data_IF_665380509854
#
_entry.id   IF_665380509854
#
_cell.length_a   1.000
_cell.length_b   1.000
_cell.length_c   1.000
_cell.angle_alpha   90.00
_cell.angle_beta   90.00
_cell.angle_gamma   90.00
#
_symmetry.space_group_name_H-M   'P 1'
#
loop_
_entity.id
_entity.type
_entity.pdbx_description
1 polymer ?
#
# COMPACT_ATOMS: atom_id res chain seq x y z
N UNK A 1 12.80 25.32 4.75
CA UNK A 1 12.56 24.82 5.60
C UNK A 1 11.22 24.85 6.47
N UNK A 2 10.91 25.79 7.07
CA UNK A 2 9.59 26.17 7.56
C UNK A 2 8.52 26.21 6.61
N UNK A 3 8.37 27.20 5.40
CA UNK A 3 7.54 27.04 4.86
C UNK A 3 6.87 26.13 3.83
N UNK A 4 8.13 25.53 4.31
CA UNK A 4 7.51 24.23 3.00
C UNK A 4 6.59 23.07 3.65
N UNK A 5 7.29 23.29 5.39
CA UNK A 5 6.63 21.74 6.44
C UNK A 5 4.66 22.59 6.56
N UNK A 6 4.86 24.28 6.37
CA UNK A 6 3.58 24.67 6.46
C UNK A 6 2.88 23.81 4.88
N UNK A 7 3.29 24.42 3.71
CA UNK A 7 2.85 23.72 2.84
C UNK A 7 2.65 22.36 2.48
N UNK A 8 3.24 21.41 2.85
CA UNK A 8 3.24 19.89 3.20
C UNK A 8 1.90 19.47 4.08
N UNK A 9 1.97 19.65 5.39
CA UNK A 9 0.79 20.18 6.14
C UNK A 9 -0.42 20.50 5.52
N UNK A 10 -0.67 21.78 4.82
CA UNK A 10 -1.61 22.48 4.19
C UNK A 10 -2.33 20.93 3.06
N UNK A 11 -1.21 20.89 2.07
CA UNK A 11 -1.65 19.44 0.83
C UNK A 11 -2.05 18.10 1.46
N UNK A 12 -1.33 17.64 2.92
CA UNK A 12 -2.44 16.13 3.77
C UNK A 12 -3.52 16.86 4.20
N UNK A 13 -3.84 18.14 4.82
CA UNK A 13 -4.99 17.66 5.75
C UNK A 13 -5.85 18.04 4.33
N UNK A 14 -5.44 18.31 2.87
CA UNK A 14 -6.58 18.65 1.80
C UNK A 14 -6.89 17.33 1.44
N UNK A 15 -5.91 16.18 1.27
CA UNK A 15 -5.88 15.13 0.85
C UNK A 15 -6.67 14.39 2.00
N UNK A 16 -6.47 14.24 3.15
CA UNK A 16 -7.49 13.79 4.22
C UNK A 16 -9.27 14.19 4.02
N UNK A 17 -8.96 15.39 3.36
CA UNK A 17 -10.56 15.93 3.67
C UNK A 17 -10.85 15.34 2.15
N UNK A 18 -10.46 15.65 1.33
CA UNK A 18 -10.76 14.71 0.10
C UNK A 18 -11.04 13.25 0.21
N UNK A 19 -10.21 12.17 0.60
CA UNK A 19 -10.49 11.37 0.99
C UNK A 19 -11.58 11.02 1.74
N UNK A 20 -12.29 11.72 3.30
CA UNK A 20 -13.28 12.21 3.63
C UNK A 20 -14.36 12.05 2.73
N UNK A 21 -14.56 13.07 1.98
CA UNK A 21 -15.99 13.15 0.63
C UNK A 21 -15.78 12.42 -0.04
N UNK A 22 -14.98 11.14 -0.36
CA UNK A 22 -15.20 10.18 -1.64
C UNK A 22 -16.83 9.32 -0.84
N UNK A 23 -17.21 8.71 -2.23
CA UNK A 23 -18.57 7.81 -1.70
C UNK A 23 -18.02 6.40 -0.73
N UNK A 24 -18.60 6.17 0.10
CA UNK A 24 -18.13 4.93 1.23
C UNK A 24 -17.79 3.97 0.47
N UNK A 25 -18.78 3.40 -0.85
CA UNK A 25 -18.83 2.66 -1.21
C UNK A 25 -17.16 2.23 -2.11
N UNK A 26 -16.63 3.63 -2.61
CA UNK A 26 -14.99 3.82 -3.33
C UNK A 26 -14.33 2.97 -1.93
N UNK A 27 -14.77 4.27 -1.12
CA UNK A 27 -13.40 3.58 0.52
C UNK A 27 -13.83 2.07 0.71
N UNK A 28 -15.26 1.59 0.85
CA UNK A 28 -15.18 0.40 1.51
C UNK A 28 -14.97 -1.31 0.61
N UNK A 29 -15.29 -0.78 -0.63
CA UNK A 29 -14.81 -2.13 -1.32
C UNK A 29 -13.54 -1.94 -2.60
N UNK A 30 -12.76 -0.79 -2.23
CA UNK A 30 -11.23 -0.67 -2.76
C UNK A 30 -10.58 -1.34 -2.19
N UNK A 31 -9.41 -1.93 -2.56
CA UNK A 31 -8.52 -3.02 -1.88
C UNK A 31 -7.07 -2.45 -2.26
N UNK A 32 -6.42 -1.79 -0.94
CA UNK A 32 -5.14 -1.51 -0.90
C UNK A 32 -3.86 -2.95 -0.38
N UNK A 33 -3.13 -3.33 -1.60
CA UNK A 33 -2.15 -4.26 -1.13
C UNK A 33 -0.81 -3.24 -0.77
N UNK A 34 -0.42 -3.63 0.83
CA UNK A 34 1.04 -3.28 0.80
C UNK A 34 1.58 -4.67 1.24
N UNK A 35 3.15 -4.28 1.49
CA UNK A 35 3.96 -5.42 2.21
C UNK A 35 5.40 -5.15 1.00
N UNK A 36 6.24 -6.09 1.64
CA UNK A 36 7.74 -5.71 1.45
C UNK A 36 8.16 -6.08 -0.50
N UNK A 37 9.12 -6.17 -0.75
CA UNK A 37 9.08 -6.65 -2.27
C UNK A 37 9.47 -7.67 -2.78
N UNK A 38 8.83 -7.85 -3.53
CA UNK A 38 8.62 -10.02 -4.06
C UNK A 38 7.69 -10.45 -3.42
N UNK A 39 6.72 -9.73 -2.81
CA UNK A 39 5.27 -10.22 -2.32
C UNK A 39 4.55 -10.39 -3.36
N UNK A 40 4.70 -10.41 -4.65
CA UNK A 40 3.65 -10.30 -5.23
C UNK A 40 2.22 -9.28 -5.57
N UNK A 41 2.33 -8.40 -4.73
CA UNK A 41 1.36 -7.25 -4.72
C UNK A 41 0.96 -7.46 -6.13
N UNK A 42 1.89 -7.00 -6.90
CA UNK A 42 1.49 -6.27 -8.71
C UNK A 42 0.60 -7.90 -9.54
N UNK A 43 1.21 -8.57 -9.49
CA UNK A 43 0.28 -10.03 -9.60
C UNK A 43 -1.01 -10.14 -9.34
N UNK A 44 -0.87 -10.05 -8.11
CA UNK A 44 -2.27 -10.33 -7.16
C UNK A 44 -3.62 -9.70 -7.29
N UNK A 45 -2.75 -7.98 -7.78
CA UNK A 45 -3.89 -6.76 -7.87
C UNK A 45 -4.28 -7.26 -9.39
N UNK A 46 -3.12 -7.59 -9.88
CA UNK A 46 -3.83 -7.76 -11.69
C UNK A 46 -4.74 -8.58 -11.78
N UNK A 47 -4.73 -9.98 -10.77
CA UNK A 47 -6.16 -11.30 -10.70
C UNK A 47 -7.11 -10.24 -9.73
N UNK A 48 -7.03 -9.83 -8.58
CA UNK A 48 -8.32 -9.08 -8.14
C UNK A 48 -8.66 -7.55 -8.76
N UNK A 49 -8.19 -7.36 -10.09
CA UNK A 49 -8.75 -6.37 -10.39
C UNK A 49 -9.62 -6.58 -11.86
N UNK A 50 -8.99 -7.95 -12.20
CA UNK A 50 -9.54 -8.45 -13.19
C UNK A 50 -9.31 -7.63 -14.71
N UNK A 51 -10.18 -6.74 -15.53
CA UNK A 51 -10.40 -6.12 -16.64
C UNK A 51 -10.27 -4.51 -16.57
N UNK A 52 -10.13 -4.30 -15.32
CA UNK A 52 -10.29 -2.66 -15.29
C UNK A 52 -9.96 -1.49 -14.22
N UNK A 53 -9.77 -1.82 -12.76
CA UNK A 53 -9.55 -0.42 -12.21
C UNK A 53 -8.66 -0.79 -11.04
N UNK A 54 -7.04 -1.56 -11.76
CA UNK A 54 -5.61 -1.46 -11.03
C UNK A 54 -5.12 -0.04 -11.20
N UNK A 55 -4.42 0.32 -9.93
CA UNK A 55 -3.79 1.47 -9.86
C UNK A 55 -2.66 1.04 -9.35
N UNK A 56 -1.13 0.95 -10.30
CA UNK A 56 -0.44 0.40 -9.96
C UNK A 56 1.02 1.25 -9.61
N UNK A 57 1.24 1.77 -8.33
CA UNK A 57 1.60 2.76 -7.78
C UNK A 57 3.16 2.30 -7.71
N UNK A 58 3.83 1.22 -7.67
CA UNK A 58 4.78 0.46 -7.93
C UNK A 58 5.26 0.38 -9.52
N UNK A 59 4.58 0.36 -10.14
CA UNK A 59 5.07 0.40 -11.77
C UNK A 59 6.08 2.03 -12.23
N UNK A 60 7.15 1.52 -12.79
CA UNK A 60 7.87 2.89 -12.99
C UNK A 60 7.20 3.43 -14.40
N UNK A 61 6.59 2.94 -15.27
CA UNK A 61 6.10 3.74 -16.44
C UNK A 61 4.54 4.52 -15.98
N UNK A 62 3.55 4.22 -14.84
CA UNK A 62 3.07 4.72 -14.55
C UNK A 62 3.34 6.06 -13.54
N UNK A 63 4.11 5.67 -13.20
CA UNK A 63 5.73 7.18 -12.39
C UNK A 63 6.19 7.71 -13.15
N UNK A 64 6.50 7.58 -14.23
CA UNK A 64 7.44 7.93 -15.21
C UNK A 64 6.33 9.62 -15.48
N UNK A 65 5.20 9.62 -15.73
CA UNK A 65 3.94 10.37 -15.94
C UNK A 65 3.85 11.48 -14.82
N UNK A 66 4.04 11.08 -13.69
CA UNK A 66 3.98 11.71 -12.49
C UNK A 66 5.02 12.48 -12.20
N UNK A 67 6.29 11.51 -12.00
CA UNK A 67 7.73 12.10 -11.97
C UNK A 67 8.04 13.36 -12.90
N UNK A 68 7.41 13.89 -13.80
CA UNK A 68 7.59 15.13 -15.11
C UNK A 68 7.79 16.27 -14.18
N UNK A 69 7.13 16.15 -13.11
CA UNK A 69 6.60 17.04 -11.92
C UNK A 69 8.05 17.04 -10.20
N UNK A 70 8.95 16.24 -10.39
CA UNK A 70 9.75 15.88 -9.48
C UNK A 70 10.83 16.92 -8.89
N UNK A 71 10.95 17.74 -10.03
CA UNK A 71 11.95 19.32 -9.14
C UNK A 71 11.14 19.90 -8.11
N UNK A 72 9.76 20.00 -7.66
CA UNK A 72 8.93 20.54 -6.34
C UNK A 72 9.65 19.55 -5.34
N UNK A 73 9.73 18.54 -5.13
CA UNK A 73 10.00 17.52 -4.16
C UNK A 73 11.55 17.54 -4.00
N UNK A 74 11.74 18.37 -2.57
CA UNK A 74 13.07 18.07 -2.47
C UNK A 74 13.21 17.21 -1.72
N UNK A 75 12.70 16.15 -1.69
CA UNK A 75 12.79 14.40 -0.51
C UNK A 75 11.87 13.53 -1.47
N UNK A 76 12.21 12.37 -1.48
CA UNK A 76 11.97 11.38 -2.29
C UNK A 76 10.93 11.08 -1.60
N UNK A 77 10.62 10.79 -0.55
CA UNK A 77 9.55 10.37 0.91
C UNK A 77 8.12 11.24 0.70
N UNK A 78 8.69 12.41 0.57
CA UNK A 78 8.00 13.24 0.50
C UNK A 78 6.71 13.69 -0.95
N UNK A 79 7.52 13.17 -1.62
CA UNK A 79 7.29 12.74 -3.28
C UNK A 79 6.22 11.32 -3.47
N UNK A 80 6.82 10.76 -2.61
CA UNK A 80 5.66 8.59 -2.44
C UNK A 80 4.66 9.70 -1.71
N UNK A 81 4.50 10.17 -0.20
CA UNK A 81 3.40 10.63 0.33
C UNK A 81 2.51 11.26 -0.76
N UNK A 82 2.74 12.52 -0.80
CA UNK A 82 2.29 13.12 -1.76
C UNK A 82 1.23 12.34 -3.29
N UNK A 83 1.98 11.41 -4.05
CA UNK A 83 1.86 10.48 -4.75
C UNK A 83 0.34 9.62 -4.38
N UNK A 84 0.67 9.29 -3.08
CA UNK A 84 -0.72 8.05 -3.07
C UNK A 84 -1.65 9.46 -1.89
N UNK A 85 -1.40 10.47 -1.66
CA UNK A 85 -2.51 11.46 -1.13
C UNK A 85 -2.85 11.73 -2.29
N UNK A 86 -2.40 11.97 -3.97
CA UNK A 86 -3.10 12.13 -4.54
C UNK A 86 -3.58 11.06 -5.57
N UNK A 87 -3.18 10.03 -5.47
CA UNK A 87 -4.07 9.14 -5.89
C UNK A 87 -5.27 8.45 -5.04
N UNK A 88 -5.01 8.47 -3.60
CA UNK A 88 -6.66 8.04 -2.88
C UNK A 88 -7.64 9.06 -2.54
N UNK A 89 -7.12 10.15 -3.11
CA UNK A 89 -8.25 11.73 -2.80
C UNK A 89 -9.09 11.80 -4.42
N UNK A 90 -8.29 11.23 -5.36
CA UNK A 90 -8.85 11.61 -6.75
C UNK A 90 -9.49 10.63 -7.49
N UNK A 91 -9.56 9.25 -6.54
CA UNK A 91 -10.43 8.40 -6.68
C UNK A 91 -11.51 8.17 -7.14
N UNK A 92 -12.44 7.72 -8.72
CA UNK A 92 -13.47 8.00 -8.91
C UNK A 92 -14.47 6.78 -8.86
N UNK A 93 -13.78 5.31 -8.91
CA UNK A 93 -14.85 4.64 -8.64
C UNK A 93 -13.87 3.10 -7.55
N UNK A 94 -14.34 2.18 -7.14
CA UNK A 94 -13.61 1.06 -6.55
C UNK A 94 -12.41 0.06 -7.26
N UNK A 95 -11.31 0.42 -7.00
CA UNK A 95 -10.22 0.28 -7.35
C UNK A 95 -9.21 -1.13 -6.70
N UNK A 96 -8.02 -1.46 -7.21
CA UNK A 96 -7.11 -2.52 -6.60
C UNK A 96 -5.76 -1.74 -6.79
N UNK A 97 -5.35 -1.06 -5.36
CA UNK A 97 -4.32 -0.03 -5.42
C UNK A 97 -3.09 -0.76 -4.64
N UNK A 98 -1.97 -0.92 -5.86
CA UNK A 98 -0.86 -1.97 -4.75
C UNK A 98 0.14 -1.30 -5.04
N UNK A 99 0.42 -0.58 -3.74
CA UNK A 99 1.49 0.35 -2.83
C UNK A 99 2.70 -0.04 -3.37
N UNK A 100 3.89 0.67 -3.65
CA UNK A 100 5.63 -0.05 -3.72
C UNK A 100 5.66 0.05 -2.17
N UNK A 101 6.67 -0.64 -2.06
CA UNK A 101 6.91 -1.80 -0.53
C UNK A 101 7.03 0.05 0.34
N UNK A 102 7.97 0.76 0.00
CA UNK A 102 8.18 2.25 0.74
C UNK A 102 6.57 2.97 0.80
N UNK A 103 5.68 2.94 0.31
CA UNK A 103 4.37 3.74 0.23
C UNK A 103 3.47 3.99 1.47
N UNK A 104 4.13 2.50 2.04
CA UNK A 104 3.25 2.53 3.58
C UNK A 104 4.13 2.66 4.63
N UNK A 105 5.43 2.89 4.44
CA UNK A 105 6.55 3.17 5.64
C UNK A 105 7.37 4.49 5.91
N UNK A 106 7.14 5.00 6.56
CA UNK A 106 7.42 6.65 6.94
C UNK A 106 8.69 6.56 8.09
N UNK A 107 9.60 7.13 8.13
CA UNK A 107 10.76 6.83 9.17
C UNK A 107 10.06 8.63 10.13
N UNK A 108 9.69 9.49 9.33
CA UNK A 108 8.82 10.50 9.65
C UNK A 108 7.69 10.78 10.34
N UNK A 109 7.45 10.57 12.17
CA UNK A 109 6.72 10.10 12.22
C UNK A 109 5.28 11.21 11.89
N UNK A 110 5.40 12.24 11.55
CA UNK A 110 4.35 13.06 11.11
C UNK A 110 3.90 12.17 9.92
N UNK A 111 4.73 12.07 8.82
CA UNK A 111 4.34 11.38 7.89
C UNK A 111 3.10 9.96 7.78
N UNK A 112 3.98 9.37 8.99
CA UNK A 112 3.70 8.17 9.29
C UNK A 112 1.71 8.34 9.90
N UNK A 113 1.87 9.36 10.53
CA UNK A 113 0.53 9.67 11.12
C UNK A 113 -0.64 10.15 9.91
N UNK A 114 0.11 10.98 9.15
CA UNK A 114 -0.84 10.91 8.39
C UNK A 114 -1.08 10.67 7.25
N UNK A 115 -0.40 9.58 7.06
CA UNK A 115 -0.61 8.20 6.43
C UNK A 115 -1.53 7.16 6.61
N UNK A 116 -1.51 7.23 8.26
CA UNK A 116 -2.67 6.30 8.93
C UNK A 116 -4.05 6.94 8.79
N UNK A 117 -3.78 8.65 8.77
CA UNK A 117 -5.32 9.13 8.36
C UNK A 117 -6.01 8.98 7.14
N UNK A 118 -4.74 9.14 6.26
CA UNK A 118 -5.40 8.72 4.84
C UNK A 118 -6.22 7.67 4.62
N UNK A 119 -5.55 6.67 5.37
CA UNK A 119 -5.67 5.14 5.02
C UNK A 119 -7.07 4.52 6.21
N UNK A 120 -7.11 5.43 7.31
CA UNK A 120 -8.01 4.90 7.95
C UNK A 120 -9.22 4.57 7.19
N UNK A 121 -9.94 5.66 6.57
CA UNK A 121 -11.63 4.71 5.81
C UNK A 121 -11.71 3.72 4.91
N UNK A 122 -10.30 3.36 4.61
CA UNK A 122 -10.29 1.88 3.61
C UNK A 122 -10.58 1.14 4.90
N UNK A 123 -11.69 0.39 4.47
CA UNK A 123 -11.88 -1.05 5.28
C UNK A 123 -10.58 -2.69 4.67
N UNK A 124 -10.38 -2.08 3.30
CA UNK A 124 -9.68 -3.43 3.03
C UNK A 124 -8.25 -3.15 2.54
N UNK A 125 -7.08 -3.08 3.88
CA UNK A 125 -5.52 -2.41 2.96
C UNK A 125 -5.31 -3.91 3.59
N UNK A 126 -5.01 -4.33 2.78
CA UNK A 126 -4.34 -5.92 2.74
C UNK A 126 -2.73 -5.93 2.77
N UNK A 127 -2.43 -6.09 4.32
CA UNK A 127 -0.42 -6.58 3.95
C UNK A 127 0.00 -8.09 3.57
N UNK A 128 0.75 -7.98 2.50
CA UNK A 128 1.19 -9.47 1.86
C UNK A 128 2.76 -9.71 2.78
N UNK A 129 2.71 -11.20 3.20
CA UNK A 129 3.31 -11.68 3.64
C UNK A 129 4.59 -12.63 3.49
N UNK A 130 5.31 -13.50 3.03
CA UNK A 130 5.83 -14.67 2.69
C UNK A 130 5.25 -15.39 4.11
N UNK A 131 5.25 -15.18 5.13
CA UNK A 131 5.29 -16.26 6.47
C UNK A 131 4.88 -15.21 7.86
N UNK A 132 4.53 -15.77 8.56
CA UNK A 132 4.11 -15.28 9.69
C UNK A 132 5.24 -15.16 10.74
N UNK A 133 6.47 -15.79 10.22
CA UNK A 133 7.88 -15.75 10.87
C UNK A 133 8.82 -14.96 10.09
N UNK A 134 9.07 -13.77 10.87
CA UNK A 134 9.68 -12.69 9.86
C UNK A 134 10.98 -13.23 9.29
N UNK A 135 11.95 -14.13 9.96
CA UNK A 135 13.27 -14.56 9.68
C UNK A 135 12.68 -15.46 8.00
N UNK A 136 11.86 -16.60 8.23
CA UNK A 136 11.33 -17.04 7.27
C UNK A 136 10.48 -16.08 5.94
N UNK A 137 10.12 -15.39 6.43
CA UNK A 137 9.77 -13.92 5.47
C UNK A 137 11.12 -13.45 4.73
N UNK A 138 12.25 -13.40 5.23
CA UNK A 138 13.13 -12.83 4.80
C UNK A 138 13.91 -13.61 4.03
N UNK A 139 14.05 -14.91 4.28
CA UNK A 139 14.46 -16.44 3.64
C UNK A 139 14.10 -16.38 2.22
N UNK A 140 12.72 -16.41 2.16
CA UNK A 140 12.07 -17.00 1.52
C UNK A 140 11.83 -15.43 0.07
N UNK A 141 12.31 -14.01 0.46
CA UNK A 141 12.01 -12.99 -0.37
C UNK A 141 13.55 -12.57 -0.81
N UNK A 142 14.62 -13.48 0.05
CA UNK A 142 16.07 -13.63 -0.51
C UNK A 142 15.88 -14.46 -1.29
N UNK A 143 15.60 -15.51 -1.41
CA UNK A 143 15.39 -16.70 -2.71
C UNK A 143 14.92 -15.59 -3.76
N UNK A 144 13.28 -15.56 -3.63
CA UNK A 144 12.48 -15.06 -4.73
C UNK A 144 13.31 -14.23 -5.53
N UNK A 145 13.95 -13.30 -4.96
CA UNK A 145 14.22 -12.38 -5.30
C UNK A 145 15.83 -12.19 -6.23
N UNK A 146 16.85 -13.51 -5.61
CA UNK A 146 18.43 -13.30 -6.11
C UNK A 146 18.86 -12.36 -5.06
N UNK A 147 18.51 -11.88 -4.03
CA UNK A 147 18.71 -11.09 -3.41
C UNK A 147 19.85 -11.61 -2.31
N UNK A 148 21.38 -10.52 -2.19
CA UNK A 148 22.14 -11.07 -1.57
C UNK A 148 22.00 -10.61 0.04
N UNK A 149 22.25 -11.44 1.39
CA UNK A 149 21.75 -11.28 2.65
C UNK A 149 23.23 -10.25 2.86
N UNK A 150 22.79 -9.17 3.09
CA UNK A 150 23.03 -7.90 3.85
C UNK A 150 23.25 -7.03 3.09
N UNK A 151 22.81 -7.25 1.58
CA UNK A 151 22.52 -6.26 1.09
C UNK A 151 21.99 -4.84 0.75
N UNK A 152 22.08 -3.92 0.32
CA UNK A 152 20.90 -2.76 0.80
C UNK A 152 19.24 -3.45 0.57
N UNK A 153 19.41 -4.28 -0.70
CA UNK A 153 18.21 -4.39 -1.19
C UNK A 153 17.25 -5.46 -0.29
N UNK A 154 18.32 -6.49 0.83
CA UNK A 154 17.89 -7.26 1.93
C UNK A 154 17.81 -6.20 2.92
N UNK A 155 18.63 -4.93 3.48
CA UNK A 155 18.52 -4.28 4.62
C UNK A 155 16.62 -3.50 3.99
N UNK A 156 16.48 -3.10 3.43
CA UNK A 156 14.93 -2.78 2.78
C UNK A 156 13.97 -3.17 3.14
N UNK A 157 14.01 -4.30 2.72
CA UNK A 157 12.81 -5.86 2.81
C UNK A 157 13.09 -6.33 4.03
N UNK A 158 13.92 -6.28 4.98
CA UNK A 158 13.91 -6.41 6.04
C UNK A 158 13.05 -5.37 6.99
N UNK A 159 13.29 -4.03 6.89
CA UNK A 159 12.87 -3.05 6.87
C UNK A 159 11.41 -2.97 7.14
N UNK A 160 10.95 -3.05 5.64
CA UNK A 160 9.49 -3.49 5.34
C UNK A 160 8.85 -4.90 5.84
N UNK A 161 9.21 -5.96 6.24
CA UNK A 161 8.87 -7.06 6.94
C UNK A 161 8.60 -6.56 8.95
N UNK A 162 9.44 -5.68 9.05
CA UNK A 162 9.66 -5.18 10.62
C UNK A 162 8.94 -4.29 10.92
N UNK A 163 8.73 -2.91 9.96
CA UNK A 163 8.32 -1.95 10.29
C UNK A 163 6.61 -1.82 10.75
N UNK A 164 6.52 -1.25 11.85
CA UNK A 164 4.81 -1.16 13.05
C UNK A 164 3.99 -0.92 11.77
N UNK A 165 4.40 0.18 10.77
CA UNK A 165 3.59 1.19 10.10
C UNK A 165 2.75 0.11 9.14
N UNK A 166 3.14 -1.13 8.43
CA UNK A 166 2.40 -2.31 8.10
C UNK A 166 1.19 -2.62 8.57
N UNK A 167 1.80 -3.04 9.93
CA UNK A 167 0.94 -3.80 11.36
C UNK A 167 -0.34 -2.86 11.01
N UNK A 168 0.04 -1.73 11.56
CA UNK A 168 -0.56 -0.74 11.66
C UNK A 168 -1.71 -0.09 11.05
N UNK A 169 -1.12 0.24 9.59
CA UNK A 169 -2.28 0.01 8.33
C UNK A 169 -3.31 -0.92 8.14
N UNK A 170 -2.34 -2.35 7.89
CA UNK A 170 -3.30 -3.68 7.37
C UNK A 170 -4.74 -3.60 8.14
N UNK A 171 -5.51 -3.84 7.65
CA UNK A 171 -6.92 -4.45 8.13
C UNK A 171 -7.04 -6.05 8.00
N UNK A 172 -6.23 -6.42 7.55
CA UNK A 172 -5.99 -7.88 7.05
C UNK A 172 -4.45 -8.09 7.04
N UNK A 173 -4.34 -9.29 7.31
CA UNK A 173 -2.78 -10.01 6.76
C UNK A 173 -2.64 -11.61 6.62
N UNK A 174 -2.25 -11.77 5.12
CA UNK A 174 -2.08 -12.89 4.66
C UNK A 174 -0.92 -13.28 4.59
N UNK A 175 -0.61 -14.56 4.79
CA UNK A 175 0.29 -15.06 4.36
C UNK A 175 0.49 -16.20 3.13
N UNK A 176 1.51 -16.02 2.05
CA UNK A 176 2.11 -16.69 0.56
C UNK A 176 2.15 -17.53 0.59
N UNK A 177 3.04 -18.30 1.77
CA UNK A 177 3.79 -19.64 2.15
C UNK A 177 3.36 -20.73 1.38
N UNK A 178 3.25 -21.67 0.31
CA UNK A 178 2.90 -22.94 0.02
C UNK A 178 1.34 -22.18 -1.13
N UNK A 179 1.17 -20.55 -1.43
CA UNK A 179 0.25 -20.58 -2.37
C UNK A 179 0.45 -20.13 -3.78
N UNK A 180 0.10 -20.29 -4.61
CA UNK A 180 -0.06 -19.35 -5.73
C UNK A 180 -0.57 -18.14 -5.61
N UNK A 181 -0.10 -16.99 -6.30
CA UNK A 181 -0.47 -15.68 -6.69
C UNK A 181 -2.23 -15.49 -6.33
N UNK A 182 -3.03 -16.51 -7.73
CA UNK A 182 -4.37 -17.29 -7.82
C UNK A 182 -4.84 -17.58 -6.25
N UNK A 183 -4.60 -18.37 -5.74
CA UNK A 183 -4.91 -18.75 -4.47
C UNK A 183 -4.68 -17.76 -3.37
N UNK A 184 -3.99 -16.71 -2.94
CA UNK A 184 -3.52 -15.53 -2.28
C UNK A 184 -5.15 -14.54 -2.80
N UNK A 185 -5.23 -14.62 -3.78
CA UNK A 185 -6.50 -13.50 -4.46
C UNK A 185 -7.87 -14.16 -4.08
N UNK A 186 -8.13 -15.47 -4.56
CA UNK A 186 -9.21 -15.92 -4.02
C UNK A 186 -9.33 -16.07 -2.35
N UNK A 187 -8.30 -15.42 -1.43
CA UNK A 187 -8.80 -15.51 -0.40
C UNK A 187 -9.04 -14.34 0.17
N UNK A 188 -8.39 -13.45 -0.47
CA UNK A 188 -8.97 -12.10 -0.47
C UNK A 188 -10.09 -11.95 -0.76
N UNK A 189 -10.63 -12.23 -1.91
CA UNK A 189 -11.59 -11.87 -2.57
C UNK A 189 -12.92 -12.94 -1.15
N UNK A 190 -12.19 -14.04 -0.86
CA UNK A 190 -13.34 -14.90 0.21
C UNK A 190 -13.55 -13.85 1.53
N UNK A 191 -12.48 -13.56 2.15
CA UNK A 191 -12.34 -13.01 3.32
C UNK A 191 -13.37 -11.44 2.83
N UNK A 192 -13.54 -10.55 2.20
CA UNK A 192 -14.25 -9.38 1.63
C UNK A 192 -15.83 -9.57 1.34
N UNK A 193 -15.80 -10.99 0.90
CA UNK A 193 -17.44 -11.33 0.80
C UNK A 193 -18.10 -11.76 2.00
N UNK A 194 -17.27 -12.41 3.13
CA UNK A 194 -17.58 -12.64 4.39
C UNK A 194 -18.12 -11.47 5.09
N UNK A 195 -17.16 -10.45 5.10
CA UNK A 195 -17.56 -9.40 5.61
C UNK A 195 -18.67 -8.49 5.13
N UNK A 196 -18.88 -8.23 4.19
CA UNK A 196 -20.17 -7.99 3.14
C UNK A 196 -21.43 -8.38 3.93
N UNK A 197 -21.77 -10.14 3.72
CA UNK A 197 -22.92 -10.05 4.97
C UNK A 197 -22.91 -10.18 6.19
N UNK A 198 -21.83 -9.68 7.20
CA UNK A 198 -21.92 -10.17 8.14
C UNK A 198 -22.65 -8.56 8.43
N UNK A 199 -22.32 -7.50 7.57
CA UNK A 199 -22.48 -6.10 7.85
C UNK A 199 -23.96 -5.62 7.09
N UNK A 200 -24.74 -6.54 6.42
CA UNK A 200 -26.21 -6.56 6.14
C UNK A 200 -27.40 -7.48 7.19
N UNK A 201 -26.68 -8.10 7.95
CA UNK A 201 -27.47 -8.62 9.06
C UNK A 201 -27.46 -7.92 10.50
N UNK A 202 -26.82 -6.47 10.38
CA UNK A 202 -26.66 -5.77 11.23
C UNK A 202 -28.08 -4.39 11.27
#
# INVERSE_FOLDING_TARGET
MLFEKKKMLSASNKFIQDIHDLPIEIKRNSIILIGPMGTGKSTIARILAKEGNRIPLDDTEFLKGLYAHQQEFHNYKNFEFGLVGTVLSTLKKTSVIDFGAGHSVYRDEKLRRQMQLMCAEFSNIILLLPSANKEESRQILLERRNIKLGSHKDQDNWHFITAPDNYELATHIIYEKGKTPKDVAEEIESLLRNKGSMEEER
#
